data_IF_495527234702
#
_entry.id   IF_495527234702
#
_cell.length_a   1.000
_cell.length_b   1.000
_cell.length_c   1.000
_cell.angle_alpha   90.00
_cell.angle_beta   90.00
_cell.angle_gamma   90.00
#
_symmetry.space_group_name_H-M   'P 1'
#
loop_
_entity.id
_entity.type
_entity.pdbx_description
1 polymer ?
#
# COMPACT_ATOMS: atom_id res chain seq x y z
N UNK A 1 18.82 -5.52 4.52
CA UNK A 1 18.33 -5.61 5.95
C UNK A 1 17.07 -6.73 5.86
N UNK A 2 16.09 -6.69 4.58
CA UNK A 2 15.07 -7.66 4.19
C UNK A 2 15.04 -8.08 3.12
N UNK A 3 15.29 -9.30 3.09
CA UNK A 3 15.58 -10.12 1.83
C UNK A 3 14.49 -11.59 1.48
N UNK A 4 13.90 -11.53 0.81
CA UNK A 4 12.88 -12.81 -0.39
C UNK A 4 13.39 -12.68 -1.35
N UNK A 5 13.46 -14.25 -1.02
CA UNK A 5 13.64 -14.75 -2.59
C UNK A 5 12.65 -15.92 -3.28
N UNK A 6 11.82 -15.80 -4.25
CA UNK A 6 11.56 -16.73 -4.61
C UNK A 6 9.90 -17.68 -3.58
N UNK A 7 9.96 -16.22 -2.64
CA UNK A 7 8.79 -16.96 -1.72
C UNK A 7 7.65 -17.46 -1.87
N UNK A 8 6.84 -18.81 -1.84
CA UNK A 8 5.90 -19.59 -2.21
C UNK A 8 4.94 -20.05 -1.02
N UNK A 9 3.07 -19.70 -0.61
CA UNK A 9 3.17 -20.34 0.44
C UNK A 9 1.70 -20.84 -0.85
N UNK A 10 1.64 -22.08 -0.61
CA UNK A 10 0.42 -22.65 -0.60
C UNK A 10 -0.35 -23.86 0.65
N UNK A 11 -1.66 -23.30 -0.01
CA UNK A 11 -2.93 -23.81 1.13
C UNK A 11 -3.47 -24.99 0.75
N UNK A 12 -3.44 -26.38 0.62
CA UNK A 12 -4.10 -27.22 -0.34
C UNK A 12 -3.31 -27.04 -1.25
N UNK A 13 -4.20 -26.87 -2.47
CA UNK A 13 -4.48 -26.54 -3.76
C UNK A 13 -4.26 -25.22 -4.35
N UNK A 14 -4.59 -24.18 -3.18
CA UNK A 14 -4.51 -22.82 -3.31
C UNK A 14 -3.57 -22.23 -3.26
N UNK A 15 -2.51 -21.34 -4.26
CA UNK A 15 -1.34 -20.82 -4.07
C UNK A 15 -1.85 -19.44 -3.27
N UNK A 16 -1.34 -19.03 -2.21
CA UNK A 16 -1.77 -17.77 -1.38
C UNK A 16 -0.84 -16.35 -2.11
N UNK A 17 0.54 -17.01 -1.94
CA UNK A 17 1.86 -16.83 -2.47
C UNK A 17 2.41 -17.44 -3.52
N UNK A 18 3.15 -16.68 -4.68
CA UNK A 18 4.19 -17.55 -5.78
C UNK A 18 5.45 -16.64 -6.37
N UNK A 19 6.19 -17.18 -5.89
CA UNK A 19 7.61 -16.62 -6.15
C UNK A 19 7.82 -14.93 -6.11
N UNK A 20 7.38 -14.49 -4.74
CA UNK A 20 7.58 -13.38 -4.29
C UNK A 20 9.30 -13.28 -3.78
N UNK A 21 9.90 -12.17 -4.57
CA UNK A 21 10.96 -11.65 -4.46
C UNK A 21 11.19 -10.32 -4.44
N UNK A 22 11.31 -10.00 -3.33
CA UNK A 22 12.33 -8.41 -3.17
C UNK A 22 12.81 -8.34 -1.75
N UNK A 23 13.31 -6.66 -1.65
CA UNK A 23 14.35 -6.42 -0.77
C UNK A 23 14.27 -5.33 0.20
N UNK A 24 14.44 -5.24 1.03
CA UNK A 24 14.57 -3.73 2.09
C UNK A 24 15.87 -3.70 2.62
N UNK A 25 16.26 -2.08 2.08
CA UNK A 25 17.31 -1.68 2.57
C UNK A 25 17.35 -1.31 4.06
N UNK A 26 18.55 -1.43 4.84
CA UNK A 26 18.41 -0.48 6.53
C UNK A 26 18.06 1.18 6.30
N UNK A 27 17.07 0.78 7.32
CA UNK A 27 16.21 2.39 7.81
C UNK A 27 15.28 2.64 6.39
N UNK A 28 15.05 1.55 5.64
CA UNK A 28 14.20 1.99 5.00
C UNK A 28 12.57 2.26 4.78
N UNK A 29 11.68 2.48 4.58
CA UNK A 29 10.04 2.08 5.02
C UNK A 29 9.43 1.63 3.71
N UNK A 30 9.51 0.21 3.46
CA UNK A 30 8.76 0.02 2.09
C UNK A 30 7.61 -0.41 2.45
N UNK A 31 6.17 0.29 1.58
CA UNK A 31 4.74 -0.31 1.58
C UNK A 31 4.70 -0.86 0.61
N UNK A 32 4.17 -2.36 1.32
CA UNK A 32 3.27 -3.21 1.01
C UNK A 32 2.13 -3.54 0.70
N UNK A 33 1.72 -3.38 -0.55
CA UNK A 33 0.62 -2.34 -1.56
C UNK A 33 -0.06 -3.69 -2.54
N UNK A 34 -1.45 -3.99 -1.96
CA UNK A 34 -2.30 -4.74 -3.16
C UNK A 34 -3.96 -4.91 -2.36
N UNK A 35 -4.98 -5.31 -3.06
CA UNK A 35 -6.17 -5.54 -2.57
C UNK A 35 -6.20 -6.83 -1.46
N UNK A 36 -7.13 -6.38 -1.14
CA UNK A 36 -7.50 -8.09 -0.05
C UNK A 36 -7.29 -9.52 -0.88
N UNK A 37 -7.17 -9.88 0.35
CA UNK A 37 -6.60 -11.35 -0.60
C UNK A 37 -5.22 -11.73 -1.04
N UNK A 38 -4.48 -10.54 -1.92
CA UNK A 38 -3.32 -10.54 -2.45
C UNK A 38 -2.11 -11.26 -2.21
N UNK A 39 -2.02 -11.70 -0.84
CA UNK A 39 -1.24 -12.22 -0.23
C UNK A 39 -0.32 -11.45 0.89
N UNK A 40 -0.38 -10.42 0.97
CA UNK A 40 0.05 -9.30 2.18
C UNK A 40 0.79 -10.18 3.38
N UNK A 41 -0.63 -10.51 3.92
CA UNK A 41 -0.70 -11.10 5.58
C UNK A 41 -0.46 -12.09 5.07
N UNK A 42 -0.03 -13.07 4.29
CA UNK A 42 0.47 -14.26 4.05
C UNK A 42 2.19 -14.27 4.03
N UNK A 43 2.44 -12.99 3.55
CA UNK A 43 3.71 -12.79 3.41
C UNK A 43 4.38 -12.17 4.86
N UNK A 44 3.48 -11.27 5.25
CA UNK A 44 4.23 -10.38 7.05
C UNK A 44 4.45 -12.09 7.57
N UNK A 45 3.19 -12.93 7.93
CA UNK A 45 3.38 -13.71 8.95
C UNK A 45 4.93 -15.37 8.72
N UNK A 46 4.86 -14.98 7.32
CA UNK A 46 6.53 -15.72 6.92
C UNK A 46 7.16 -15.37 7.54
N UNK A 47 7.60 -13.68 6.74
CA UNK A 47 8.28 -13.12 7.16
C UNK A 47 8.70 -12.82 9.18
N UNK A 48 7.75 -13.22 9.45
CA UNK A 48 7.40 -13.12 11.20
C UNK A 48 7.90 -13.72 12.02
N UNK A 49 8.07 -15.11 10.77
CA UNK A 49 8.38 -16.68 11.35
C UNK A 49 7.12 -17.19 12.12
N UNK A 50 6.27 -16.99 11.78
CA UNK A 50 4.63 -17.42 12.14
C UNK A 50 4.17 -18.67 11.46
N UNK A 51 4.25 -18.45 10.24
CA UNK A 51 3.96 -19.68 8.93
C UNK A 51 5.13 -20.02 8.26
N UNK A 52 5.36 -21.04 8.06
CA UNK A 52 6.41 -21.60 6.95
C UNK A 52 5.94 -21.16 5.50
N UNK A 53 7.02 -20.89 5.25
CA UNK A 53 6.84 -21.10 3.16
C UNK A 53 6.87 -22.68 2.77
N UNK A 54 6.12 -22.51 1.81
CA UNK A 54 6.34 -23.47 0.89
C UNK A 54 7.81 -24.29 -0.02
N UNK A 55 8.35 -23.21 -0.01
CA UNK A 55 9.15 -23.07 -1.41
C UNK A 55 9.92 -21.17 -1.24
N UNK A 56 10.80 -21.36 -1.29
CA UNK A 56 12.00 -20.03 -1.29
C UNK A 56 12.44 -19.51 0.00
N UNK A 57 12.95 -18.35 0.34
CA UNK A 57 13.91 -18.20 1.35
C UNK A 57 13.34 -16.63 1.52
N UNK A 58 13.49 -16.23 2.95
CA UNK A 58 13.69 -14.82 3.69
C UNK A 58 14.55 -14.95 4.52
N UNK A 59 15.45 -13.67 4.74
CA UNK A 59 16.42 -13.19 5.62
C UNK A 59 15.74 -11.97 6.25
N UNK A 60 16.30 -11.61 7.52
CA UNK A 60 16.27 -10.57 8.35
C UNK A 60 17.37 -10.44 9.28
N UNK A 61 17.72 -9.28 8.72
CA UNK A 61 19.24 -9.07 9.45
C UNK A 61 19.97 -10.30 9.94
N UNK A 62 20.32 -10.63 8.17
CA UNK A 62 21.11 -11.59 7.81
C UNK A 62 20.60 -13.41 8.32
N UNK A 63 19.76 -13.42 9.15
CA UNK A 63 19.01 -14.87 9.73
C UNK A 63 18.18 -15.21 8.97
N UNK A 64 18.26 -16.62 8.36
CA UNK A 64 17.06 -17.04 7.80
C UNK A 64 15.62 -17.65 9.15
N UNK A 65 14.77 -16.67 8.45
CA UNK A 65 12.98 -16.85 9.19
C UNK A 65 12.65 -18.62 9.80
N UNK A 66 13.18 -19.35 8.87
CA UNK A 66 12.75 -20.48 9.39
C UNK A 66 13.94 -21.12 10.12
N UNK A 67 15.34 -21.43 9.82
CA UNK A 67 16.24 -22.15 10.31
C UNK A 67 16.35 -21.54 11.45
N UNK A 68 17.17 -20.14 11.63
CA UNK A 68 17.21 -19.01 13.31
C UNK A 68 15.86 -18.27 13.57
N UNK A 69 14.88 -19.36 13.18
CA UNK A 69 12.93 -18.33 13.88
C UNK A 69 13.40 -17.26 15.20
N UNK A 70 14.21 -18.04 16.18
CA UNK A 70 14.05 -17.22 17.46
C UNK A 70 15.01 -15.67 17.21
N UNK A 71 16.12 -15.98 16.68
CA UNK A 71 16.93 -15.52 16.28
C UNK A 71 16.38 -13.91 15.85
N UNK A 72 15.22 -14.20 14.12
CA UNK A 72 14.80 -13.50 13.98
C UNK A 72 13.36 -12.76 14.83
N UNK A 73 12.95 -13.15 15.48
CA UNK A 73 11.83 -12.94 16.49
C UNK A 73 12.57 -12.25 17.50
N UNK A 74 13.56 -12.00 18.27
CA UNK A 74 14.04 -11.07 18.76
C UNK A 74 15.14 -9.64 18.07
N UNK A 75 15.06 -9.70 16.77
CA UNK A 75 14.87 -9.04 15.62
C UNK A 75 14.22 -7.53 15.27
N UNK A 76 12.69 -8.38 15.07
CA UNK A 76 11.76 -7.97 14.60
C UNK A 76 10.71 -7.38 16.04
N UNK A 77 10.23 -6.13 15.59
CA UNK A 77 8.81 -5.70 16.06
C UNK A 77 7.57 -6.06 15.19
N UNK A 78 6.81 -6.78 15.74
CA UNK A 78 5.65 -6.96 14.70
C UNK A 78 4.53 -6.01 15.13
N UNK A 79 3.04 -5.68 14.67
CA UNK A 79 2.62 -5.27 15.15
C UNK A 79 1.38 -6.36 14.12
N UNK A 80 0.73 -7.15 13.94
CA UNK A 80 -0.31 -7.92 12.82
C UNK A 80 -1.73 -6.59 13.23
N UNK A 81 -2.76 -7.29 12.24
CA UNK A 81 -3.85 -6.37 11.88
C UNK A 81 -5.17 -5.98 13.50
N UNK A 82 -4.66 -7.02 13.97
CA UNK A 82 -5.33 -7.22 15.42
C UNK A 82 -3.72 -7.37 16.43
N UNK A 83 -4.04 -6.17 17.28
CA UNK A 83 -2.84 -6.44 18.09
C UNK A 83 -3.42 -7.52 19.09
N UNK A 84 -2.24 -8.34 19.33
CA UNK A 84 -2.23 -9.17 20.39
C UNK A 84 -2.36 -8.98 21.63
N UNK A 85 -3.40 -8.14 22.57
CA UNK A 85 -3.20 -7.16 23.42
C UNK A 85 -3.98 -7.98 24.49
N UNK A 86 -3.29 -7.95 26.22
CA UNK A 86 -4.14 -8.22 27.06
C UNK A 86 -4.90 -7.27 27.50
N UNK A 87 -6.70 -7.16 27.71
CA UNK A 87 -7.22 -6.49 28.01
C UNK A 87 -7.24 -5.69 29.61
N UNK A 88 -6.87 -7.04 30.38
CA UNK A 88 -6.96 -6.70 31.92
C UNK A 88 -5.32 -6.05 32.64
N UNK A 89 -4.60 -5.90 31.14
CA UNK A 89 -3.31 -5.06 31.79
C UNK A 89 -3.07 -4.17 31.90
N UNK A 90 -2.76 -3.13 32.53
CA UNK A 90 -2.00 -1.71 32.36
C UNK A 90 -1.17 -1.60 31.13
N UNK A 91 -0.99 -0.31 30.09
CA UNK A 91 -0.45 -0.18 29.57
C UNK A 91 0.91 -0.30 29.50
N UNK A 92 1.30 -0.15 30.78
CA UNK A 92 3.21 -0.09 31.41
C UNK A 92 3.26 -1.39 31.78
N UNK A 93 2.45 -1.96 32.14
CA UNK A 93 2.39 -3.48 32.80
C UNK A 93 2.47 -4.25 31.72
N UNK A 94 1.49 -4.26 30.97
CA UNK A 94 2.06 -4.97 29.03
C UNK A 94 2.84 -4.59 28.75
N UNK A 95 3.63 -3.67 28.43
CA UNK A 95 5.05 -3.38 27.89
C UNK A 95 5.71 -4.12 28.79
N UNK A 96 5.73 -3.78 29.99
CA UNK A 96 7.45 -4.68 31.00
C UNK A 96 6.80 -5.89 30.50
N UNK A 97 6.13 -6.86 30.25
CA UNK A 97 5.80 -8.35 30.23
C UNK A 97 6.50 -8.52 28.60
N UNK A 98 6.29 -7.57 27.72
CA UNK A 98 6.72 -7.97 26.16
C UNK A 98 8.07 -7.61 26.64
N UNK A 99 8.50 -6.56 26.80
CA UNK A 99 10.35 -6.55 26.74
C UNK A 99 10.85 -8.02 27.29
N UNK A 100 10.25 -8.07 28.81
CA UNK A 100 10.70 -9.26 29.41
C UNK A 100 10.64 -10.57 28.21
N UNK A 101 9.64 -10.90 27.01
CA UNK A 101 9.40 -12.24 26.15
C UNK A 101 10.67 -11.62 25.41
N UNK A 102 10.62 -10.54 24.61
CA UNK A 102 11.93 -9.88 23.88
C UNK A 102 13.40 -9.55 24.45
N UNK A 103 13.37 -10.48 25.59
CA UNK A 103 14.41 -10.46 25.85
C UNK A 103 15.70 -9.05 26.49
N UNK A 104 14.93 -7.99 26.69
CA UNK A 104 15.41 -7.02 27.01
C UNK A 104 16.13 -7.37 28.52
N UNK A 105 17.14 -6.54 28.88
CA UNK A 105 17.71 -7.54 29.69
C UNK A 105 17.28 -6.26 31.51
N UNK A 106 17.07 -6.80 32.58
CA UNK A 106 16.15 -6.02 33.66
C UNK A 106 16.50 -4.95 33.94
N UNK A 107 17.77 -4.51 34.10
CA UNK A 107 17.81 -2.96 34.27
C UNK A 107 17.37 -2.25 33.04
N UNK A 108 17.33 -2.14 31.49
CA UNK A 108 17.01 -2.22 30.85
C UNK A 108 15.84 -1.21 30.35
N UNK A 109 14.86 -2.74 31.00
CA UNK A 109 13.46 -2.49 30.85
C UNK A 109 12.52 -1.40 30.81
N UNK A 110 12.99 -0.61 32.08
CA UNK A 110 12.19 0.53 32.82
C UNK A 110 12.55 1.77 31.42
N UNK A 111 13.58 2.08 31.11
CA UNK A 111 13.93 2.94 29.91
C UNK A 111 13.48 2.70 28.66
N UNK A 112 13.31 1.76 28.36
CA UNK A 112 12.81 1.24 27.40
C UNK A 112 11.47 1.09 27.67
N UNK A 113 10.65 0.63 28.03
CA UNK A 113 9.40 0.76 28.34
C UNK A 113 8.65 2.54 28.37
N UNK A 114 9.36 3.18 29.24
CA UNK A 114 9.86 4.75 29.24
C UNK A 114 9.72 5.42 27.62
N UNK A 115 10.35 4.93 27.11
CA UNK A 115 10.77 5.31 25.87
C UNK A 115 9.47 5.34 24.77
N UNK A 116 9.49 3.83 24.17
CA UNK A 116 7.82 3.28 23.78
C UNK A 116 6.67 4.00 24.21
N UNK A 117 6.69 4.02 25.55
CA UNK A 117 5.56 4.97 25.87
C UNK A 117 5.42 6.37 25.62
N UNK A 118 6.39 6.95 25.63
CA UNK A 118 6.91 7.94 24.85
C UNK A 118 6.52 8.44 23.14
N UNK A 119 7.41 7.89 22.80
CA UNK A 119 7.40 7.52 21.21
C UNK A 119 5.57 7.39 20.97
N UNK A 120 5.14 6.52 21.55
CA UNK A 120 3.87 6.32 21.10
C UNK A 120 2.60 7.33 21.52
N UNK A 121 3.26 8.38 22.36
CA UNK A 121 2.07 9.19 23.16
C UNK A 121 0.99 8.53 23.93
N UNK A 122 1.81 7.39 24.59
CA UNK A 122 0.69 7.01 25.71
C UNK A 122 0.81 7.38 27.09
N UNK A 123 2.08 8.63 27.54
CA UNK A 123 2.04 8.71 28.82
C UNK A 123 0.74 8.76 29.75
N UNK A 124 -0.49 9.83 29.27
CA UNK A 124 -1.12 9.67 29.76
C UNK A 124 -2.23 8.94 30.08
N UNK A 125 -2.21 7.50 28.94
CA UNK A 125 -2.84 6.31 29.42
C UNK A 125 -1.94 5.39 29.83
N UNK A 126 -0.54 5.51 30.50
CA UNK A 126 0.37 4.79 30.97
C UNK A 126 -0.34 3.52 32.25
N UNK A 127 -1.15 4.21 32.62
CA UNK A 127 -1.84 3.35 33.82
C UNK A 127 -3.41 2.59 33.73
N UNK A 128 -3.19 3.33 32.77
CA UNK A 128 -4.71 2.95 32.20
C UNK A 128 -4.99 1.27 31.88
N UNK A 129 -5.68 0.28 32.03
CA UNK A 129 -6.00 -0.50 31.48
C UNK A 129 -6.58 -0.63 30.01
N UNK A 130 -6.01 -1.60 29.34
CA UNK A 130 -5.80 -1.81 27.89
C UNK A 130 -7.64 -2.00 27.15
N UNK A 131 -8.13 -2.89 27.44
CA UNK A 131 -9.47 -2.54 27.82
C UNK A 131 -10.60 -1.19 27.70
N UNK A 132 -9.79 -0.50 28.25
CA UNK A 132 -10.28 0.56 28.84
C UNK A 132 -9.99 2.23 27.90
N UNK A 133 -9.23 1.44 26.64
CA UNK A 133 -8.59 2.27 25.55
C UNK A 133 -9.47 2.17 24.36
N UNK A 134 -9.57 3.66 23.77
CA UNK A 134 -10.40 4.06 22.11
C UNK A 134 -9.69 2.42 21.60
N UNK A 135 -9.66 2.64 20.19
CA UNK A 135 -9.57 1.75 18.99
C UNK A 135 -7.99 2.74 18.67
N UNK A 136 -7.84 3.51 18.52
CA UNK A 136 -6.57 4.57 18.13
C UNK A 136 -5.85 4.03 19.47
N UNK A 137 -6.09 4.30 20.36
CA UNK A 137 -4.85 4.10 21.75
C UNK A 137 -4.71 2.28 21.54
N UNK A 138 -5.29 1.75 21.71
CA UNK A 138 -4.49 -0.15 21.48
C UNK A 138 -4.14 0.24 20.15
N UNK A 139 -4.35 0.81 19.15
CA UNK A 139 -3.12 0.65 17.92
C UNK A 139 -1.97 0.87 18.38
N UNK A 140 -1.94 2.46 18.78
CA UNK A 140 -0.73 3.24 19.52
C UNK A 140 0.02 1.68 20.48
N UNK A 141 -0.28 0.62 21.33
CA UNK A 141 0.07 0.06 22.26
C UNK A 141 0.61 -1.24 21.44
N UNK A 142 0.18 -1.61 20.51
CA UNK A 142 0.67 -2.22 19.69
C UNK A 142 1.54 -2.24 18.63
N UNK A 143 1.78 -0.55 18.30
CA UNK A 143 3.39 -0.26 17.52
C UNK A 143 4.07 -0.30 18.86
N UNK A 144 3.47 0.27 20.03
CA UNK A 144 4.68 0.36 21.26
C UNK A 144 5.08 -1.35 21.16
N UNK A 145 4.32 -2.16 21.46
CA UNK A 145 4.95 -3.32 22.00
C UNK A 145 5.80 -4.06 20.97
N UNK A 146 5.74 -3.39 19.49
CA UNK A 146 6.69 -3.61 18.32
C UNK A 146 7.87 -3.51 18.65
N UNK A 147 8.09 -1.98 19.04
CA UNK A 147 9.45 -1.20 19.09
C UNK A 147 9.91 -1.46 20.85
N UNK A 148 9.56 -1.83 21.61
CA UNK A 148 9.56 -1.56 22.95
C UNK A 148 11.37 -2.48 23.36
N UNK A 149 11.39 -3.30 22.21
CA UNK A 149 12.70 -3.85 22.36
C UNK A 149 13.63 -3.19 21.51
N UNK A 150 13.39 -2.28 20.97
CA UNK A 150 14.28 -1.79 19.82
C UNK A 150 14.88 -2.74 18.71
N UNK A 151 14.31 -3.06 18.12
CA UNK A 151 14.56 -4.08 17.13
C UNK A 151 14.85 -3.42 15.46
N UNK A 152 16.25 -3.75 15.16
CA UNK A 152 16.11 -3.27 13.66
C UNK A 152 15.31 -3.08 12.47
N UNK A 153 14.11 -4.21 12.79
CA UNK A 153 13.14 -4.38 11.53
C UNK A 153 11.59 -4.47 12.11
N UNK A 154 10.95 -3.75 11.70
CA UNK A 154 9.62 -3.84 12.22
C UNK A 154 8.33 -4.25 10.98
N UNK A 155 7.72 -4.89 11.19
CA UNK A 155 6.64 -5.08 10.19
C UNK A 155 5.64 -4.95 10.80
N UNK A 156 4.56 -3.89 10.72
CA UNK A 156 3.17 -3.41 10.51
C UNK A 156 2.21 -3.79 9.55
N UNK A 157 1.37 -4.84 10.00
CA UNK A 157 0.07 -5.19 9.03
C UNK A 157 -1.10 -4.35 9.07
N UNK A 158 -1.74 -3.47 7.90
CA UNK A 158 -2.52 -2.64 8.25
C UNK A 158 -2.88 -1.82 9.36
N UNK A 159 -1.91 -1.14 10.01
CA UNK A 159 -1.75 -0.45 11.12
C UNK A 159 -2.79 1.09 11.36
N UNK A 160 -3.57 1.10 10.32
CA UNK A 160 -4.24 2.35 10.58
C UNK A 160 -6.02 1.84 10.21
N UNK A 161 -5.90 0.51 9.39
CA UNK A 161 -7.38 -0.07 9.78
C UNK A 161 -8.56 0.69 10.43
N UNK A 162 -9.50 1.06 10.31
CA UNK A 162 -10.58 1.54 10.95
C UNK A 162 -10.43 2.60 12.17
N UNK A 163 -9.56 3.20 11.93
CA UNK A 163 -8.72 4.89 12.59
C UNK A 163 -9.48 5.83 11.89
N UNK A 164 -9.80 6.66 12.51
CA UNK A 164 -10.38 8.12 12.12
C UNK A 164 -9.10 9.52 11.28
N UNK A 165 -9.26 9.90 10.93
CA UNK A 165 -8.22 10.32 9.41
C UNK A 165 -7.09 11.01 10.85
N UNK A 166 -7.29 12.07 11.71
CA UNK A 166 -6.80 12.24 12.70
C UNK A 166 -5.58 11.60 13.20
N UNK A 167 -5.98 10.39 13.59
CA UNK A 167 -5.31 9.03 14.29
C UNK A 167 -4.32 8.28 13.23
N UNK A 168 -4.89 8.29 12.06
CA UNK A 168 -4.06 7.82 10.53
C UNK A 168 -2.92 9.09 10.50
N UNK A 169 -3.00 9.72 10.47
CA UNK A 169 -2.63 11.16 10.30
C UNK A 169 -1.02 11.06 11.36
N UNK A 170 -1.65 10.75 13.14
CA UNK A 170 -0.93 10.94 14.27
C UNK A 170 -0.01 9.18 14.05
N UNK A 171 -0.62 8.21 13.67
CA UNK A 171 0.33 6.85 13.62
C UNK A 171 1.31 7.04 12.26
N UNK A 172 0.93 7.45 11.04
CA UNK A 172 1.86 7.88 10.06
C UNK A 172 2.83 8.59 10.35
N UNK A 173 2.77 10.01 11.37
CA UNK A 173 3.94 10.49 11.57
C UNK A 173 4.74 9.58 12.67
N UNK A 174 4.16 8.58 13.53
CA UNK A 174 4.77 8.05 14.22
C UNK A 174 5.84 7.16 13.44
N UNK A 175 5.07 6.69 12.42
CA UNK A 175 6.06 5.41 11.34
C UNK A 175 7.21 6.00 11.55
N UNK A 176 6.78 7.43 10.17
CA UNK A 176 7.63 8.06 9.96
C UNK A 176 8.87 8.77 11.34
N UNK A 177 8.64 8.43 11.98
CA UNK A 177 9.43 9.46 13.19
C UNK A 177 10.48 8.29 13.80
N UNK A 178 10.11 6.76 13.08
CA UNK A 178 10.90 5.44 13.11
C UNK A 178 12.07 5.18 12.37
N UNK A 179 12.05 5.92 11.12
CA UNK A 179 12.84 5.43 9.76
C UNK A 179 14.00 5.72 9.94
N UNK A 180 14.78 5.44 9.64
CA UNK A 180 16.38 5.76 9.56
C UNK A 180 17.08 5.01 10.97
N UNK A 181 16.38 4.79 12.00
CA UNK A 181 16.58 4.06 12.76
C UNK A 181 16.33 2.10 13.18
N UNK A 182 14.96 2.54 11.94
CA UNK A 182 14.72 1.02 11.97
C UNK A 182 13.76 0.90 10.61
N UNK A 183 14.49 -0.71 9.84
CA UNK A 183 13.97 -0.82 8.34
C UNK A 183 12.35 -1.00 8.65
N UNK A 184 12.08 -0.62 8.08
CA UNK A 184 10.05 -0.55 8.02
C UNK A 184 9.56 -1.38 6.98
N UNK A 185 8.58 -2.86 7.27
CA UNK A 185 7.48 -3.11 5.95
C UNK A 185 6.28 -2.65 6.33
N UNK A 186 5.23 -1.82 5.67
CA UNK A 186 4.47 -1.26 6.04
C UNK A 186 3.19 -2.27 5.32
N UNK A 187 2.68 -2.93 5.67
CA UNK A 187 1.22 -3.83 4.54
C UNK A 187 0.35 -3.07 4.75
N UNK A 188 -0.60 -2.44 3.56
CA UNK A 188 -1.76 -1.75 3.59
C UNK A 188 -2.15 -2.00 2.19
N UNK A 189 -3.77 -1.88 1.91
CA UNK A 189 -4.74 -1.76 0.63
C UNK A 189 -4.96 -0.29 0.30
N UNK A 190 -4.25 0.65 1.20
CA UNK A 190 -4.45 2.20 1.21
C UNK A 190 -3.43 3.24 0.56
N UNK A 191 -3.67 3.54 -0.42
CA UNK A 191 -2.45 4.01 -1.43
C UNK A 191 -2.30 5.65 -1.20
N UNK A 192 -2.82 6.59 -0.58
CA UNK A 192 -2.40 7.37 -0.03
C UNK A 192 -1.52 7.50 1.74
N UNK A 193 -1.47 6.28 2.57
CA UNK A 193 -0.45 5.81 2.89
C UNK A 193 0.72 5.74 2.63
N UNK A 194 1.17 5.12 1.31
CA UNK A 194 2.34 4.34 1.11
C UNK A 194 2.85 5.75 0.12
N UNK A 195 1.86 6.36 -0.42
CA UNK A 195 2.34 7.97 -1.13
C UNK A 195 3.18 8.63 0.40
N UNK A 196 2.65 9.16 1.18
CA UNK A 196 2.96 9.64 2.19
C UNK A 196 4.38 9.01 3.16
N UNK A 197 4.21 7.99 2.98
CA UNK A 197 4.86 7.27 4.53
C UNK A 197 6.26 6.84 3.73
N UNK A 198 6.16 6.02 2.36
CA UNK A 198 7.27 4.98 2.53
C UNK A 198 7.67 5.98 1.25
N UNK A 199 9.64 4.90 1.17
CA UNK A 199 10.53 5.56 0.25
C UNK A 199 10.61 4.71 -0.90
N UNK A 200 9.65 3.03 -0.87
CA UNK A 200 9.41 2.97 -1.99
C UNK A 200 8.34 1.71 -1.84
N UNK A 201 7.72 1.53 -2.80
CA UNK A 201 6.40 0.43 -2.49
C UNK A 201 6.42 -0.75 -3.42
N UNK A 202 6.46 -1.78 -3.23
CA UNK A 202 6.00 -3.28 -3.73
C UNK A 202 4.69 -3.67 -3.59
N UNK A 203 3.89 -3.28 -5.20
CA UNK A 203 2.23 -3.50 -5.30
C UNK A 203 2.50 -5.07 -5.28
N UNK A 204 1.99 -6.04 -4.99
CA UNK A 204 1.47 -7.59 -4.76
C UNK A 204 -0.33 -7.51 -5.07
N UNK A 205 -0.46 -7.92 -6.29
CA UNK A 205 -1.49 -9.19 -6.71
C UNK A 205 -1.75 -10.32 -6.75
N UNK A 206 -2.38 -10.95 -6.34
CA UNK A 206 -2.89 -12.47 -6.69
C UNK A 206 -1.68 -13.50 -6.47
N UNK A 207 -1.11 -13.13 -5.06
CA UNK A 207 0.38 -14.09 -4.67
C UNK A 207 1.40 -14.02 -5.61
N UNK A 208 1.66 -12.36 -6.26
CA UNK A 208 2.98 -11.92 -6.98
C UNK A 208 3.07 -10.82 -6.66
N UNK A 209 4.60 -10.64 -6.67
CA UNK A 209 4.66 -9.10 -7.16
C UNK A 209 5.00 -8.87 -8.33
N UNK A 210 4.45 -7.70 -8.46
CA UNK A 210 4.04 -7.31 -10.21
C UNK A 210 4.35 -5.94 -10.68
N UNK A 211 4.96 -5.00 -9.45
CA UNK A 211 5.71 -3.91 -9.60
C UNK A 211 6.99 -3.20 -7.83
N UNK A 212 7.77 -2.72 -8.28
CA UNK A 212 8.45 -2.20 -7.12
C UNK A 212 9.26 -1.26 -7.72
N UNK A 213 9.04 -0.20 -7.32
CA UNK A 213 9.64 1.66 -7.18
C UNK A 213 9.15 2.18 -6.37
N UNK A 214 9.74 3.62 -6.38
CA UNK A 214 9.48 4.86 -5.52
C UNK A 214 8.10 5.20 -6.12
N UNK A 215 7.25 5.94 -5.15
CA UNK A 215 5.62 6.39 -5.48
C UNK A 215 6.28 7.17 -6.95
N UNK A 216 6.76 7.97 -6.86
CA UNK A 216 7.19 8.63 -7.94
C UNK A 216 7.22 7.82 -9.17
N UNK A 217 8.65 7.24 -9.14
CA UNK A 217 8.54 5.72 -10.45
C UNK A 217 7.77 5.29 -10.44
N UNK A 218 6.78 4.59 -9.93
CA UNK A 218 5.43 4.27 -10.34
C UNK A 218 4.67 5.09 -11.81
N UNK A 219 4.58 6.48 -10.49
CA UNK A 219 3.63 6.82 -11.67
C UNK A 219 4.24 7.75 -12.81
N UNK A 220 5.50 7.65 -12.78
CA UNK A 220 6.60 7.99 -14.11
C UNK A 220 6.75 6.67 -15.29
N UNK A 221 6.42 5.41 -14.51
CA UNK A 221 6.26 4.27 -15.67
C UNK A 221 4.85 4.58 -16.59
N UNK A 222 3.55 4.89 -15.98
CA UNK A 222 2.95 5.01 -16.90
C UNK A 222 2.25 6.59 -17.96
N UNK A 223 2.93 5.89 -18.91
CA UNK A 223 3.41 6.89 -19.87
C UNK A 223 1.98 7.69 -20.21
N UNK A 224 0.58 7.30 -20.02
CA UNK A 224 -0.46 7.24 -20.70
C UNK A 224 -1.30 8.17 -19.45
N UNK A 225 -0.78 9.06 -18.25
CA UNK A 225 -1.49 9.32 -17.64
C UNK A 225 -1.14 10.38 -17.04
N UNK A 226 -0.83 11.64 -17.96
CA UNK A 226 -0.99 12.91 -17.87
C UNK A 226 -1.71 13.44 -18.73
N UNK A 227 -2.90 14.40 -18.45
CA UNK A 227 -3.58 15.23 -19.29
C UNK A 227 -4.28 16.14 -19.13
N UNK A 228 -5.60 16.54 -19.21
CA UNK A 228 -6.36 17.38 -19.31
C UNK A 228 -7.82 16.77 -18.48
N UNK A 229 -8.28 17.33 -17.31
CA UNK A 229 -9.55 17.61 -17.34
C UNK A 229 -10.38 18.70 -17.52
N UNK A 230 -11.41 18.65 -18.18
CA UNK A 230 -12.17 19.88 -19.27
C UNK A 230 -13.93 19.67 -18.39
N UNK A 231 -14.26 20.72 -18.14
CA UNK A 231 -15.68 21.40 -18.18
C UNK A 231 -15.65 21.75 -19.05
N UNK A 232 -16.70 21.73 -19.79
CA UNK A 232 -17.47 22.66 -21.19
C UNK A 232 -18.84 22.91 -21.13
N UNK A 233 -19.70 23.44 -22.05
CA UNK A 233 -20.76 23.80 -22.24
C UNK A 233 -21.31 22.73 -23.34
N UNK A 234 -22.60 23.16 -23.54
CA UNK A 234 -22.87 22.32 -25.19
C UNK A 234 -22.76 20.74 -25.31
N UNK A 235 -22.99 20.74 -26.22
CA UNK A 235 -22.76 18.86 -26.53
C UNK A 235 -21.91 18.38 -26.58
N UNK A 236 -21.95 17.16 -25.84
CA UNK A 236 -20.68 16.05 -25.46
C UNK A 236 -19.66 15.99 -26.51
N UNK A 237 -20.68 15.23 -27.29
CA UNK A 237 -20.15 14.30 -28.86
C UNK A 237 -19.21 15.46 -29.44
N UNK A 238 -19.89 16.86 -29.71
CA UNK A 238 -19.03 17.98 -30.76
C UNK A 238 -17.59 17.73 -29.62
N UNK A 239 -17.63 17.87 -28.23
CA UNK A 239 -16.50 18.53 -27.85
C UNK A 239 -15.47 17.49 -27.86
N UNK A 240 -15.90 15.97 -27.54
CA UNK A 240 -15.41 15.07 -28.02
C UNK A 240 -14.43 14.46 -29.55
N UNK A 241 -15.46 14.88 -30.25
CA UNK A 241 -15.01 14.80 -31.53
C UNK A 241 -14.05 15.61 -32.20
N UNK A 242 -13.88 17.05 -31.70
CA UNK A 242 -12.91 18.34 -31.75
C UNK A 242 -11.91 17.61 -31.17
N UNK A 243 -11.44 17.67 -29.84
CA UNK A 243 -10.34 17.16 -29.31
C UNK A 243 -9.66 15.74 -29.41
N UNK A 244 -10.53 14.93 -30.11
CA UNK A 244 -9.96 13.71 -30.65
C UNK A 244 -9.11 13.84 -32.03
N UNK A 245 -8.88 15.16 -32.47
CA UNK A 245 -8.43 15.83 -33.47
C UNK A 245 -6.86 16.50 -33.48
N UNK A 246 -6.95 17.10 -31.99
CA UNK A 246 -5.59 17.60 -31.45
C UNK A 246 -4.71 17.05 -31.55
N UNK A 247 -3.40 17.47 -32.35
CA UNK A 247 -1.96 16.34 -32.14
C UNK A 247 -1.63 16.46 -30.63
N UNK A 248 -1.29 15.70 -30.08
CA UNK A 248 -0.85 14.96 -28.77
C UNK A 248 -2.34 14.54 -27.90
N UNK A 249 -3.09 14.45 -28.15
CA UNK A 249 -4.17 13.50 -27.68
C UNK A 249 -4.04 12.16 -28.00
N UNK A 250 -3.65 11.29 -26.87
CA UNK A 250 -4.25 9.80 -26.99
C UNK A 250 -5.30 9.25 -26.48
N UNK A 251 -6.47 9.61 -25.88
CA UNK A 251 -7.15 9.49 -25.40
C UNK A 251 -7.92 10.05 -24.75
N UNK A 252 -9.43 10.14 -25.26
CA UNK A 252 -10.19 10.81 -24.57
C UNK A 252 -11.29 10.01 -23.53
N UNK A 253 -11.88 10.14 -22.51
CA UNK A 253 -12.79 9.71 -21.43
C UNK A 253 -13.34 10.53 -20.89
N UNK A 254 -14.90 9.99 -20.55
CA UNK A 254 -16.06 11.25 -20.56
C UNK A 254 -16.43 10.86 -18.94
N UNK A 255 -16.42 12.14 -17.95
CA UNK A 255 -16.39 12.13 -16.76
C UNK A 255 -17.85 12.27 -16.29
N UNK A 256 -18.30 11.97 -15.07
CA UNK A 256 -19.69 12.20 -14.61
C UNK A 256 -19.72 13.36 -14.56
N UNK A 257 -20.89 14.12 -14.56
CA UNK A 257 -20.89 15.33 -14.64
C UNK A 257 -21.17 15.75 -13.32
N UNK A 258 -20.60 16.56 -13.10
CA UNK A 258 -21.09 17.54 -11.14
C UNK A 258 -22.70 17.82 -11.17
N UNK A 259 -22.95 17.86 -10.42
CA UNK A 259 -24.63 17.70 -9.77
C UNK A 259 -24.95 19.13 -10.10
N UNK A 260 -25.42 19.77 -10.90
CA UNK A 260 -26.15 20.88 -10.81
C UNK A 260 -25.80 22.11 -11.91
N UNK A 261 -25.17 21.27 -12.88
CA UNK A 261 -24.92 21.72 -14.44
C UNK A 261 -25.45 21.04 -15.65
N UNK A 262 -26.85 21.24 -15.39
CA UNK A 262 -27.68 21.06 -16.78
C UNK A 262 -27.47 21.38 -18.25
N UNK A 263 -26.16 21.90 -18.16
CA UNK A 263 -25.88 22.04 -19.92
C UNK A 263 -24.18 22.11 -19.84
N UNK A 264 -23.56 21.21 -19.01
CA UNK A 264 -22.20 20.77 -18.70
C UNK A 264 -21.47 19.56 -19.12
N UNK A 265 -20.68 19.34 -19.98
CA UNK A 265 -19.61 18.05 -19.90
C UNK A 265 -18.14 17.88 -19.44
N UNK A 266 -18.26 17.31 -18.59
CA UNK A 266 -17.31 16.62 -18.18
C UNK A 266 -16.26 15.69 -19.21
N UNK A 267 -15.14 16.01 -19.56
CA UNK A 267 -14.32 15.26 -20.12
C UNK A 267 -12.89 14.99 -19.78
N UNK A 268 -12.17 14.02 -19.66
CA UNK A 268 -10.57 13.70 -19.20
C UNK A 268 -9.99 13.41 -20.42
N UNK A 269 -8.98 14.39 -21.10
CA UNK A 269 -8.22 13.99 -22.32
C UNK A 269 -6.63 13.60 -21.38
N UNK A 270 -6.52 12.26 -22.02
CA UNK A 270 -5.20 12.03 -22.06
C UNK A 270 -4.03 12.19 -22.80
N UNK A 271 -2.81 12.67 -22.31
CA UNK A 271 -1.51 13.07 -23.28
C UNK A 271 -1.06 12.26 -24.34
N UNK A 272 -0.42 12.25 -25.46
CA UNK A 272 0.54 11.40 -26.27
C UNK A 272 1.49 11.33 -25.19
N UNK A 273 2.82 10.54 -25.14
CA UNK A 273 4.17 10.39 -24.60
C UNK A 273 5.04 11.58 -24.68
N UNK A 274 5.12 11.98 -23.96
CA UNK A 274 5.76 13.77 -23.90
C UNK A 274 5.12 14.98 -24.53
N UNK A 275 3.88 14.62 -24.52
CA UNK A 275 3.33 16.23 -25.31
C UNK A 275 2.22 16.28 -23.97
N UNK A 276 2.08 17.67 -24.47
CA UNK A 276 1.53 18.67 -23.33
C UNK A 276 0.32 19.75 -24.07
N UNK A 277 -0.66 18.79 -24.77
CA UNK A 277 -1.41 19.29 -25.69
C UNK A 277 -2.62 20.71 -24.94
N UNK A 278 -2.60 21.34 -23.70
CA UNK A 278 -3.13 22.04 -23.13
C UNK A 278 -3.53 23.44 -23.85
N UNK A 279 -3.05 24.24 -24.42
CA UNK A 279 -2.79 25.45 -25.52
C UNK A 279 -3.85 24.97 -26.35
N UNK A 280 -3.40 23.86 -27.12
CA UNK A 280 -3.83 23.26 -28.12
C UNK A 280 -6.09 23.37 -28.09
N UNK A 281 -5.72 22.59 -26.95
CA UNK A 281 -7.13 22.17 -26.53
C UNK A 281 -7.70 23.66 -25.78
N UNK A 282 -7.29 24.31 -25.78
CA UNK A 282 -8.04 25.76 -25.35
C UNK A 282 -8.19 26.42 -26.02
N UNK A 283 -7.56 26.03 -27.12
CA UNK A 283 -7.79 27.37 -28.40
C UNK A 283 -8.71 26.66 -29.41
N UNK A 284 -8.81 25.19 -29.32
CA UNK A 284 -9.66 24.65 -30.44
C UNK A 284 -11.07 25.01 -29.71
N UNK A 285 -11.72 24.61 -28.34
CA UNK A 285 -12.53 24.83 -28.10
C UNK A 285 -13.09 26.51 -27.97
N UNK A 286 -12.06 27.06 -27.87
CA UNK A 286 -13.19 28.59 -27.80
C UNK A 286 -13.12 29.04 -29.14
N UNK A 287 -12.24 28.48 -30.30
CA UNK A 287 -12.53 28.82 -31.64
C UNK A 287 -13.46 27.70 -32.05
N UNK A 288 -14.00 26.61 -31.79
CA UNK A 288 -15.23 26.69 -31.71
C UNK A 288 -16.61 27.02 -31.46
N UNK A 289 -16.41 27.81 -30.41
CA UNK A 289 -17.28 28.61 -29.59
C UNK A 289 -17.86 27.75 -28.60
N UNK A 290 -17.29 26.55 -28.03
CA UNK A 290 -17.45 25.82 -27.14
C UNK A 290 -17.11 26.47 -25.58
N UNK A 291 -18.28 27.25 -24.53
CA UNK A 291 -17.63 27.51 -23.63
C UNK A 291 -16.82 26.19 -22.61
N UNK A 292 -15.65 26.71 -21.96
CA UNK A 292 -15.13 26.26 -21.68
C UNK A 292 -14.74 26.75 -20.16
N UNK A 293 -14.94 26.19 -18.80
CA UNK A 293 -15.77 26.58 -17.62
C UNK A 293 -14.25 26.09 -16.59
N UNK A 294 -13.92 24.63 -17.03
CA UNK A 294 -12.68 24.67 -16.53
C UNK A 294 -11.61 24.01 -17.18
N UNK A 295 -10.24 24.01 -17.09
CA UNK A 295 -9.31 23.39 -17.25
C UNK A 295 -8.19 23.10 -16.50
N UNK A 296 -8.29 21.46 -15.83
CA UNK A 296 -6.85 21.54 -15.10
C UNK A 296 -6.04 20.40 -15.33
N UNK A 297 -4.85 20.35 -15.59
CA UNK A 297 -3.95 19.53 -15.60
C UNK A 297 -4.33 18.36 -14.69
N UNK A 298 -4.16 16.89 -15.05
CA UNK A 298 -4.02 16.02 -14.22
C UNK A 298 -2.84 15.37 -14.49
N UNK A 299 -1.84 15.01 -13.55
CA UNK A 299 -1.22 13.97 -13.55
C UNK A 299 -1.48 12.53 -13.05
N UNK A 300 -0.66 11.09 -13.56
CA UNK A 300 -0.89 10.02 -13.33
C UNK A 300 -1.16 10.12 -11.59
N UNK A 301 -2.08 9.01 -11.38
CA UNK A 301 -1.64 9.37 -9.67
C UNK A 301 -1.55 7.74 -9.51
N UNK A 302 -0.93 7.26 -8.14
CA UNK A 302 -0.89 5.76 -8.12
C UNK A 302 -1.89 4.74 -7.80
N UNK A 303 -3.29 5.54 -7.58
CA UNK A 303 -4.67 4.77 -8.03
C UNK A 303 -4.88 4.55 -9.10
N UNK A 304 -4.46 5.23 -10.42
CA UNK A 304 -4.39 4.73 -11.94
C UNK A 304 -3.39 3.72 -12.06
N UNK A 305 -1.85 4.01 -11.54
CA UNK A 305 -0.88 2.57 -11.48
C UNK A 305 -1.55 1.62 -11.14
N UNK A 306 -2.18 1.72 -10.12
CA UNK A 306 -2.46 0.37 -9.21
C UNK A 306 -3.94 -0.21 -9.87
N UNK A 307 -4.97 -0.21 -10.41
CA UNK A 307 -5.53 -0.50 -11.20
C UNK A 307 -5.47 -0.75 -12.24
N UNK A 308 -4.05 -0.32 -12.97
CA UNK A 308 -3.97 -0.51 -14.00
C UNK A 308 -3.23 -2.10 -14.00
N UNK A 309 -1.91 -2.36 -12.97
CA UNK A 309 -1.36 -3.53 -12.39
C UNK A 309 -2.50 -4.62 -12.19
N UNK A 310 -3.41 -4.12 -11.33
CA UNK A 310 -4.39 -4.99 -10.87
C UNK A 310 -5.46 -5.79 -11.65
N UNK A 311 -5.70 -4.60 -12.78
CA UNK A 311 -6.61 -4.88 -13.40
C UNK A 311 -6.29 -6.18 -15.00
N UNK A 312 -5.11 -5.53 -15.80
CA UNK A 312 -4.85 -5.81 -16.72
C UNK A 312 -4.72 -7.50 -17.03
N UNK A 313 -4.54 -8.16 -15.86
CA UNK A 313 -4.21 -9.75 -15.62
C UNK A 313 -5.60 -9.88 -15.68
N UNK A 314 -6.30 -9.56 -15.55
CA UNK A 314 -7.88 -10.16 -16.01
C UNK A 314 -8.77 -10.39 -17.42
N UNK A 315 -7.82 -9.58 -18.75
CA UNK A 315 -8.17 -9.63 -19.91
C UNK A 315 -7.42 -11.32 -20.77
N UNK A 316 -5.77 -11.58 -19.63
CA UNK A 316 -5.47 -13.02 -19.98
C UNK A 316 -6.02 -13.65 -19.65
N UNK A 317 -6.29 -14.11 -18.40
CA UNK A 317 -6.86 -15.65 -18.34
C UNK A 317 -8.17 -15.75 -18.50
N UNK A 318 -9.07 -14.55 -18.62
CA UNK A 318 -10.37 -15.00 -19.85
C UNK A 318 -10.36 -15.36 -20.83
N UNK A 319 -9.68 -14.78 -21.78
CA UNK A 319 -8.80 -15.30 -22.92
C UNK A 319 -8.41 -16.56 -23.16
N UNK A 320 -8.07 -16.87 -22.06
CA UNK A 320 -7.12 -18.23 -21.93
C UNK A 320 -8.59 -19.38 -22.31
N UNK A 321 -9.06 -19.10 -20.88
CA UNK A 321 -10.42 -20.22 -20.89
C UNK A 321 -11.35 -20.31 -21.49
N UNK A 322 -11.30 -19.32 -22.65
CA UNK A 322 -12.45 -19.26 -23.62
C UNK A 322 -12.26 -20.33 -24.85
N UNK A 323 -10.48 -20.38 -25.28
CA UNK A 323 -9.88 -21.28 -25.97
C UNK A 323 -10.08 -22.50 -26.02
N UNK A 324 -10.19 -23.07 -24.55
CA UNK A 324 -10.20 -24.36 -24.10
C UNK A 324 -11.33 -25.26 -24.26
N UNK A 325 -12.73 -24.39 -24.81
CA UNK A 325 -14.22 -24.92 -24.56
C UNK A 325 -14.83 -25.29 -25.64
N UNK A 326 -13.88 -25.26 -27.23
CA UNK A 326 -14.61 -25.62 -28.28
C UNK A 326 -14.81 -27.31 -28.44
N UNK A 327 -16.04 -27.88 -28.62
CA UNK A 327 -16.72 -29.25 -28.38
C UNK A 327 -15.53 -29.52 -29.90
N UNK A 328 -15.00 -30.76 -29.64
CA UNK A 328 -14.99 -31.65 -30.98
C UNK A 328 -16.04 -32.22 -31.75
N UNK A 329 -16.50 -32.06 -32.49
CA UNK A 329 -17.36 -32.55 -32.95
C UNK A 329 -16.88 -33.61 -33.96
N UNK A 330 -17.21 -35.02 -33.50
CA UNK A 330 -17.35 -36.02 -33.64
C UNK A 330 -18.27 -36.40 -35.36
N UNK A 331 -17.30 -36.90 -36.30
CA UNK A 331 -17.72 -37.45 -37.25
C UNK A 331 -16.80 -39.06 -37.38
N UNK A 332 -17.59 -39.86 -37.59
CA UNK A 332 -17.38 -41.62 -37.51
C UNK A 332 -17.45 -42.16 -36.90
#
# INVERSE_FOLDING_TARGET
MIEVEQLSKIYGSTPAIADVTFKVEPGEIVGFLGPNGAGKTTTMRILTGYLPATSGTARIAGYDVHENSMAVRQRIGYLPETPPLYPDMTVEGFLHFVARIKGVAAGDRAGQVNWAIKRCNLLEKRRVLIRKLSKGFRQRVGIAQAIVHDPPAIILDEPTVGLDPRQIIEVRNLIKSLAGSHTIILSTHILPEVSMTCNRVTIINRGKVVATNTPEGLMAQLTEGSGYEIEVDGDRDTAVELLRNIPGVSRIELLPVSYGAENRAGVRVISATGSEPGREIAAALVSAGVGLYEMRRTTASLEDVFLELTTTEKVETDASSEASNKPESGEG
#
